data_IF_189970704834
#
_entry.id   IF_189970704834
#
_cell.length_a   1.000
_cell.length_b   1.000
_cell.length_c   1.000
_cell.angle_alpha   90.00
_cell.angle_beta   90.00
_cell.angle_gamma   90.00
#
_symmetry.space_group_name_H-M   'P 1'
#
loop_
_entity.id
_entity.type
_entity.pdbx_description
1 polymer ?
#
# COMPACT_ATOMS: atom_id res chain seq x y z
N UNK A 1 -22.34 9.22 0.43
CA UNK A 1 -21.27 8.94 1.38
C UNK A 1 -19.93 8.39 1.02
N UNK A 2 -19.10 8.82 0.28
CA UNK A 2 -17.85 7.50 -0.06
C UNK A 2 -17.14 7.27 1.19
N UNK A 3 -17.38 6.32 1.54
CA UNK A 3 -16.54 5.00 3.14
C UNK A 3 -15.18 5.64 2.14
N UNK A 4 -14.12 6.66 2.81
CA UNK A 4 -12.71 6.25 2.82
C UNK A 4 -12.70 5.15 2.98
N UNK A 5 -12.27 3.88 2.68
CA UNK A 5 -11.81 2.68 2.92
C UNK A 5 -10.34 2.88 4.15
N UNK A 6 -10.67 2.94 5.41
CA UNK A 6 -10.14 3.25 5.95
C UNK A 6 -8.31 2.54 5.96
N UNK A 7 -7.63 3.59 6.18
CA UNK A 7 -6.14 3.57 5.89
C UNK A 7 -5.42 1.46 6.56
N UNK A 8 -4.72 1.01 5.57
CA UNK A 8 -4.59 -0.15 6.04
C UNK A 8 -3.45 0.33 7.57
N UNK A 9 -3.54 -0.37 8.72
CA UNK A 9 -2.84 -0.38 10.09
C UNK A 9 -1.56 -0.39 9.38
N UNK A 10 -0.62 0.39 10.08
CA UNK A 10 0.62 0.74 10.15
C UNK A 10 1.49 -0.67 10.72
N UNK A 11 1.02 -1.09 11.18
CA UNK A 11 1.81 -2.91 11.33
C UNK A 11 1.75 -3.29 10.26
N UNK A 12 1.28 -3.21 9.29
CA UNK A 12 1.56 -4.33 8.19
C UNK A 12 2.50 -3.43 6.97
N UNK A 13 3.80 -4.16 6.80
CA UNK A 13 4.91 -4.06 6.12
C UNK A 13 4.62 -4.15 4.98
N UNK A 14 5.26 -3.29 3.94
CA UNK A 14 5.18 -3.27 2.32
C UNK A 14 5.08 -4.84 1.77
N UNK A 15 5.85 -5.48 2.22
CA UNK A 15 6.15 -6.82 2.04
C UNK A 15 4.71 -7.68 2.22
N UNK A 16 4.30 -7.14 3.14
CA UNK A 16 2.58 -7.87 3.44
C UNK A 16 1.73 -7.49 2.77
N UNK A 17 1.60 -6.12 2.03
CA UNK A 17 0.79 -6.02 1.39
C UNK A 17 0.69 -6.45 0.13
N UNK A 18 2.12 -6.39 -0.35
CA UNK A 18 2.69 -6.97 -1.66
C UNK A 18 2.32 -8.62 -1.86
N UNK A 19 2.25 -9.08 -0.65
CA UNK A 19 1.84 -10.58 -0.47
C UNK A 19 0.26 -10.82 -0.47
N UNK A 20 -0.11 -10.16 0.32
CA UNK A 20 -1.80 -9.81 -0.29
C UNK A 20 -2.47 -9.78 -1.39
N UNK A 21 -1.57 -8.90 -2.27
CA UNK A 21 -2.18 -8.57 -3.54
C UNK A 21 -1.73 -9.56 -4.69
N UNK A 22 -0.48 -10.21 -4.11
CA UNK A 22 -0.38 -11.72 -5.14
C UNK A 22 -1.69 -12.54 -5.14
N UNK A 23 -1.71 -12.93 -3.60
CA UNK A 23 -3.01 -13.88 -3.22
C UNK A 23 -4.29 -12.97 -4.13
N UNK A 24 -4.44 -12.09 -3.88
CA UNK A 24 -5.73 -11.49 -4.50
C UNK A 24 -6.17 -11.77 -5.59
N UNK A 25 -4.67 -10.98 -6.67
CA UNK A 25 -4.46 -11.81 -7.76
C UNK A 25 -4.99 -12.82 -8.03
N UNK A 26 -4.51 -14.04 -7.56
CA UNK A 26 -4.48 -15.53 -7.56
C UNK A 26 -5.99 -15.60 -7.49
N UNK A 27 -6.67 -15.42 -6.61
CA UNK A 27 -7.58 -15.69 -6.02
C UNK A 27 -9.11 -14.75 -7.63
N UNK A 28 -8.59 -13.65 -7.92
CA UNK A 28 -9.09 -13.45 -8.61
C UNK A 28 -9.50 -14.29 -10.20
N UNK A 29 -8.37 -14.12 -10.59
CA UNK A 29 -8.04 -15.09 -11.88
C UNK A 29 -8.83 -16.78 -11.71
N UNK A 30 -8.55 -17.02 -10.66
CA UNK A 30 -9.39 -18.72 -10.52
C UNK A 30 -10.21 -18.21 -10.24
N UNK A 31 -11.34 -17.92 -9.91
CA UNK A 31 -12.68 -17.32 -9.54
C UNK A 31 -13.32 -16.95 -11.20
N UNK A 32 -12.57 -16.37 -12.13
CA UNK A 32 -13.01 -15.38 -13.80
C UNK A 32 -13.91 -14.88 -13.44
N UNK A 33 -14.73 -14.84 -13.69
CA UNK A 33 -16.14 -13.48 -13.80
C UNK A 33 -16.37 -13.11 -12.38
N UNK A 34 -16.81 -14.33 -11.70
CA UNK A 34 -17.09 -13.97 -10.47
C UNK A 34 -15.95 -13.83 -9.16
N UNK A 35 -14.92 -13.84 -9.87
CA UNK A 35 -13.41 -12.58 -9.42
C UNK A 35 -13.47 -11.31 -9.01
N UNK A 36 -14.25 -11.00 -9.88
CA UNK A 36 -14.60 -9.03 -10.37
C UNK A 36 -15.27 -8.40 -9.21
N UNK A 37 -16.24 -9.50 -8.27
CA UNK A 37 -16.61 -9.18 -6.94
C UNK A 37 -15.02 -8.95 -5.86
N UNK A 38 -13.69 -8.87 -6.24
CA UNK A 38 -12.48 -8.56 -5.46
C UNK A 38 -11.83 -7.45 -5.76
N UNK A 39 -12.27 -6.91 -7.21
CA UNK A 39 -11.79 -6.09 -8.03
C UNK A 39 -11.57 -4.68 -6.84
N UNK A 40 -12.39 -4.11 -6.45
CA UNK A 40 -12.69 -3.12 -5.55
C UNK A 40 -11.42 -3.22 -4.33
N UNK A 41 -11.11 -4.78 -3.53
CA UNK A 41 -10.63 -4.70 -2.59
C UNK A 41 -8.79 -4.86 -2.79
N UNK A 42 -8.91 -5.10 -3.98
CA UNK A 42 -7.34 -5.32 -4.98
C UNK A 42 -6.87 -4.01 -5.56
N UNK A 43 -7.70 -2.89 -5.90
CA UNK A 43 -7.69 -1.42 -5.87
C UNK A 43 -7.33 -0.73 -4.60
N UNK A 44 -8.36 -1.00 -3.76
CA UNK A 44 -7.66 -0.60 -2.50
C UNK A 44 -6.38 -0.65 -1.90
N UNK A 45 -5.91 -2.40 -1.80
CA UNK A 45 -4.33 -2.13 -1.56
C UNK A 45 -3.30 -1.81 -2.31
N UNK A 46 -3.55 -1.75 -3.28
CA UNK A 46 -2.56 -1.18 -4.49
C UNK A 46 -2.37 0.37 -4.22
N UNK A 47 -3.39 1.23 -3.64
CA UNK A 47 -3.73 2.74 -3.36
C UNK A 47 -3.14 2.94 -1.88
N UNK A 48 -3.21 1.77 -0.99
CA UNK A 48 -1.83 1.60 0.51
C UNK A 48 -0.55 1.53 -0.15
N UNK A 49 -0.56 0.51 -0.73
CA UNK A 49 0.71 0.34 -1.20
C UNK A 49 1.84 1.34 -1.57
N UNK A 50 0.97 2.21 -2.53
CA UNK A 50 1.70 3.00 -3.11
C UNK A 50 1.87 4.49 -2.42
N UNK A 51 0.59 4.50 -1.01
CA UNK A 51 0.59 5.47 0.01
C UNK A 51 2.13 5.37 0.86
N UNK A 52 2.31 3.60 1.19
CA UNK A 52 3.09 3.28 1.98
C UNK A 52 4.67 4.04 1.39
N UNK A 53 4.83 3.62 0.37
CA UNK A 53 6.36 4.32 -0.21
C UNK A 53 6.14 5.43 -0.28
N UNK A 54 5.41 5.79 -0.82
CA UNK A 54 5.63 7.64 -0.33
C UNK A 54 5.80 8.21 0.51
N UNK A 55 5.39 7.90 1.79
CA UNK A 55 5.67 8.03 3.12
C UNK A 55 6.94 7.68 3.31
N UNK A 56 7.22 6.56 2.89
CA UNK A 56 8.78 6.09 3.11
C UNK A 56 10.23 6.64 2.06
N UNK A 57 9.76 7.19 1.33
CA UNK A 57 10.75 8.09 0.44
C UNK A 57 10.45 9.83 1.23
N UNK A 58 9.22 10.10 1.66
CA UNK A 58 9.58 11.36 1.92
C UNK A 58 10.25 11.36 3.46
N UNK A 59 9.74 10.49 4.46
CA UNK A 59 10.61 10.22 5.86
C UNK A 59 12.26 10.30 5.31
N UNK A 60 12.44 9.54 4.01
CA UNK A 60 14.32 9.23 4.09
C UNK A 60 14.02 10.83 3.87
N UNK A 61 14.11 11.68 2.85
CA UNK A 61 14.38 13.05 2.43
C UNK A 61 14.16 14.10 3.30
N UNK A 62 13.12 13.70 4.55
CA UNK A 62 12.89 14.53 5.54
C UNK A 62 14.32 14.09 6.95
N UNK A 63 15.14 12.96 6.69
CA UNK A 63 15.98 12.73 7.39
C UNK A 63 17.21 12.91 6.99
N UNK A 64 17.27 12.90 5.48
CA UNK A 64 18.67 13.49 4.78
C UNK A 64 18.71 15.04 4.79
N UNK A 65 17.98 15.59 5.14
CA UNK A 65 17.73 17.52 5.21
C UNK A 65 17.92 17.11 6.65
N UNK A 66 17.42 16.83 7.84
CA UNK A 66 18.04 17.24 8.90
C UNK A 66 19.56 16.79 9.45
N UNK A 67 19.86 15.82 8.60
CA UNK A 67 21.51 15.21 8.39
C UNK A 67 22.46 16.44 8.17
N UNK A 68 22.25 16.85 6.84
CA UNK A 68 22.87 18.21 6.34
C UNK A 68 22.60 19.45 7.16
N UNK A 69 21.22 20.01 7.81
CA UNK A 69 21.47 20.58 8.81
C UNK A 69 22.16 20.53 10.21
N UNK A 70 22.39 19.08 10.44
CA UNK A 70 23.10 18.82 11.92
C UNK A 70 24.50 18.95 11.65
N UNK A 71 25.12 18.68 10.74
CA UNK A 71 26.59 18.91 10.20
C UNK A 71 26.88 20.53 9.80
N UNK A 72 26.42 21.20 10.02
CA UNK A 72 26.63 22.78 9.71
C UNK A 72 26.62 23.71 10.60
#
# INVERSE_FOLDING_TARGET
MTVQPSDISEKWSIEQIEQALSRLAEEIIARGEKGQVLLPMYSWLEGQLEKREQNRAVMASVRARAEKRAHQ
#
